data_IF_538702148870
#
_entry.id   IF_538702148870
#
_cell.length_a   1.000
_cell.length_b   1.000
_cell.length_c   1.000
_cell.angle_alpha   90.00
_cell.angle_beta   90.00
_cell.angle_gamma   90.00
#
_symmetry.space_group_name_H-M   'P 1'
#
loop_
_entity.id
_entity.type
_entity.pdbx_description
1 polymer ?
#
# COMPACT_ATOMS: atom_id res chain seq x y z
N UNK A 1 1.87 -8.14 2.11
CA UNK A 1 0.39 -7.24 2.62
C UNK A 1 0.89 -5.58 3.35
N UNK A 2 0.45 -4.91 3.39
CA UNK A 2 1.01 -3.81 4.11
C UNK A 2 0.10 -3.24 4.77
N UNK A 3 -0.05 -2.92 5.81
CA UNK A 3 -1.04 -2.43 6.91
C UNK A 3 -0.57 -1.20 7.69
N UNK A 4 -0.81 -0.33 7.14
CA UNK A 4 -0.60 1.37 7.99
C UNK A 4 -1.32 1.18 9.43
N UNK A 5 -0.37 1.28 9.92
CA UNK A 5 -0.93 1.63 11.74
C UNK A 5 -2.30 2.67 11.63
N UNK A 6 -3.12 2.25 12.54
CA UNK A 6 -4.60 2.78 12.48
C UNK A 6 -4.39 4.41 12.96
N UNK A 7 -3.43 5.09 13.48
CA UNK A 7 -2.96 6.27 14.29
C UNK A 7 -2.49 7.31 12.57
N UNK A 8 -1.70 6.57 11.97
CA UNK A 8 -1.25 6.96 10.59
C UNK A 8 -1.92 6.59 9.28
N UNK A 9 -3.40 6.29 9.52
CA UNK A 9 -4.14 6.02 8.39
C UNK A 9 -4.77 7.58 8.07
N UNK A 10 -5.12 7.48 7.16
CA UNK A 10 -5.20 8.88 6.66
C UNK A 10 -4.26 10.40 6.45
N UNK A 11 -2.94 9.83 6.94
CA UNK A 11 -1.49 10.61 6.93
C UNK A 11 -1.13 10.37 5.31
N UNK A 12 -1.12 10.75 4.30
CA UNK A 12 -0.07 10.55 3.28
C UNK A 12 0.02 11.82 2.50
N UNK A 13 0.76 11.65 1.79
CA UNK A 13 1.63 12.69 0.62
C UNK A 13 0.49 13.49 -0.31
N UNK A 14 -0.54 12.70 -0.68
CA UNK A 14 -1.95 13.21 -1.25
C UNK A 14 -2.65 13.84 -1.19
N UNK A 15 -2.47 13.92 0.26
CA UNK A 15 -3.63 14.87 0.89
C UNK A 15 -2.68 15.87 1.19
N UNK A 16 -1.55 15.61 1.49
CA UNK A 16 -0.47 17.05 2.06
C UNK A 16 0.23 17.76 0.61
N UNK A 17 -0.45 17.34 -0.57
CA UNK A 17 -0.03 18.45 -1.74
C UNK A 17 -1.46 18.64 -2.42
N UNK A 18 -1.23 19.65 -3.51
CA UNK A 18 -2.15 19.87 -4.92
C UNK A 18 -2.31 18.60 -5.54
N UNK A 19 -3.41 18.40 -5.98
CA UNK A 19 -3.77 17.62 -6.43
C UNK A 19 -2.96 17.50 -7.99
N UNK A 20 -2.38 19.08 -8.32
CA UNK A 20 -1.67 18.61 -10.04
C UNK A 20 -0.53 18.12 -9.43
N UNK A 21 0.47 18.29 -8.35
CA UNK A 21 1.42 17.66 -8.22
C UNK A 21 1.36 16.73 -7.77
N UNK A 22 0.15 15.80 -7.38
CA UNK A 22 0.24 14.54 -6.99
C UNK A 22 0.25 13.61 -8.58
N UNK A 23 -1.08 14.12 -9.31
CA UNK A 23 -1.23 13.83 -10.37
C UNK A 23 0.08 13.44 -11.45
N UNK A 24 0.77 14.46 -11.37
CA UNK A 24 2.16 14.64 -12.06
C UNK A 24 3.23 13.43 -11.27
N UNK A 25 3.32 13.11 -10.13
CA UNK A 25 4.07 12.47 -9.47
C UNK A 25 3.51 10.96 -9.94
N UNK A 26 2.22 10.83 -9.69
CA UNK A 26 1.72 9.29 -10.14
C UNK A 26 1.63 9.22 -11.38
N UNK A 27 2.00 10.15 -12.77
CA UNK A 27 2.30 10.43 -13.94
C UNK A 27 3.67 9.54 -13.98
N UNK A 28 4.37 10.37 -13.29
CA UNK A 28 5.93 10.14 -13.39
C UNK A 28 5.66 8.68 -12.61
N UNK A 29 5.84 8.35 -12.01
CA UNK A 29 5.65 6.89 -11.00
C UNK A 29 4.90 5.84 -12.21
N UNK A 30 3.94 5.90 -13.20
CA UNK A 30 3.80 4.81 -13.86
C UNK A 30 4.70 5.05 -15.39
N UNK A 31 5.36 5.90 -15.70
CA UNK A 31 5.99 6.29 -16.87
C UNK A 31 7.70 5.44 -16.33
N UNK A 32 8.39 5.47 -15.63
CA UNK A 32 9.45 5.24 -14.76
C UNK A 32 8.87 3.36 -15.41
N UNK A 33 7.99 3.34 -14.79
CA UNK A 33 7.65 1.76 -14.55
C UNK A 33 7.28 0.96 -15.72
N UNK A 34 7.35 1.81 -16.81
CA UNK A 34 6.73 1.54 -18.16
C UNK A 34 5.36 1.10 -18.45
N UNK A 35 4.04 1.79 -17.49
CA UNK A 35 2.93 1.54 -17.56
C UNK A 35 2.92 -0.15 -17.21
N UNK A 36 3.45 -0.45 -15.96
CA UNK A 36 3.44 -1.96 -15.81
C UNK A 36 2.93 -1.41 -14.50
N UNK A 37 2.45 -2.86 -13.86
CA UNK A 37 2.21 -3.09 -12.03
C UNK A 37 4.09 -3.19 -11.85
N UNK A 38 4.73 -2.40 -10.61
CA UNK A 38 5.93 -2.75 -10.99
C UNK A 38 5.95 -4.02 -9.21
N UNK A 39 5.00 -5.03 -9.13
CA UNK A 39 5.21 -6.15 -8.57
C UNK A 39 4.78 -7.50 -9.51
N UNK A 40 3.35 -7.19 -10.05
CA UNK A 40 3.80 -8.42 -10.58
C UNK A 40 3.81 -8.45 -12.40
N UNK A 41 3.89 -7.04 -12.82
CA UNK A 41 4.31 -7.05 -14.74
C UNK A 41 2.90 -6.60 -15.14
N UNK A 42 2.05 -6.83 -14.52
CA UNK A 42 0.53 -6.75 -15.48
C UNK A 42 0.59 -5.27 -15.54
N UNK A 43 0.14 -5.58 -16.99
CA UNK A 43 -0.42 -4.30 -18.04
C UNK A 43 -1.91 -3.96 -17.53
N UNK A 44 -2.72 -4.82 -16.96
CA UNK A 44 -4.19 -4.38 -16.87
C UNK A 44 -4.63 -2.99 -16.82
N UNK A 45 -5.87 -3.05 -16.61
CA UNK A 45 -6.56 -1.67 -16.61
C UNK A 45 -6.41 -0.87 -15.27
N UNK A 46 -6.49 0.62 -15.75
CA UNK A 46 -6.21 1.45 -14.37
C UNK A 46 -5.46 1.46 -13.48
N UNK A 47 -4.29 1.61 -13.61
CA UNK A 47 -2.60 1.79 -12.95
C UNK A 47 -3.25 2.94 -11.66
N UNK A 48 -2.67 1.63 -10.24
CA UNK A 48 -2.84 3.10 -9.15
C UNK A 48 -1.65 3.78 -8.78
N UNK A 49 -1.20 4.77 -8.16
CA UNK A 49 0.13 4.86 -7.34
C UNK A 49 -0.34 5.12 -6.06
N UNK A 50 0.78 4.28 -5.77
CA UNK A 50 0.80 3.45 -3.92
C UNK A 50 2.23 4.35 -3.65
N UNK A 51 2.16 4.74 -2.13
CA UNK A 51 3.31 5.63 -1.66
C UNK A 51 4.02 4.46 -0.88
N UNK A 52 5.39 4.18 -0.93
CA UNK A 52 6.39 3.57 -0.46
C UNK A 52 6.78 3.97 0.94
N UNK A 53 6.51 3.43 2.51
CA UNK A 53 6.88 3.59 3.58
C UNK A 53 7.78 3.03 4.27
N UNK A 54 9.06 3.32 4.78
CA UNK A 54 9.49 2.91 5.97
C UNK A 54 9.15 2.98 7.55
N UNK A 55 9.37 2.11 8.20
CA UNK A 55 8.93 2.44 9.56
C UNK A 55 10.00 1.98 10.59
N UNK A 56 10.23 3.21 11.36
CA UNK A 56 10.88 3.08 12.93
C UNK A 56 10.01 2.68 13.80
N UNK A 57 9.64 1.59 14.17
CA UNK A 57 9.30 1.08 15.28
C UNK A 57 9.79 1.49 16.40
N UNK A 58 10.89 2.18 16.74
CA UNK A 58 11.87 2.37 17.94
C UNK A 58 11.52 4.18 18.68
N UNK A 59 11.19 4.59 17.60
CA UNK A 59 10.96 6.48 17.38
C UNK A 59 9.52 6.28 17.06
N UNK A 60 9.08 5.50 16.02
CA UNK A 60 7.33 5.62 15.87
C UNK A 60 7.36 6.85 14.65
N UNK A 61 8.54 6.62 13.72
CA UNK A 61 8.14 7.61 12.17
C UNK A 61 8.31 6.56 11.64
N UNK A 62 7.68 7.07 10.82
CA UNK A 62 7.49 6.57 9.11
C UNK A 62 7.63 7.41 8.20
N UNK A 63 8.45 6.92 7.32
CA UNK A 63 9.64 7.73 6.60
C UNK A 63 8.64 7.20 4.92
N UNK A 64 8.40 8.48 4.13
CA UNK A 64 8.01 8.06 2.43
C UNK A 64 9.25 7.92 1.89
N UNK A 65 9.79 6.97 1.23
CA UNK A 65 11.28 6.78 0.60
C UNK A 65 11.01 6.31 -1.26
N UNK A 66 9.25 6.53 -1.22
CA UNK A 66 8.95 6.60 -2.52
C UNK A 66 7.46 6.17 -3.28
N UNK A 67 7.27 5.99 -4.28
CA UNK A 67 5.64 5.58 -4.89
C UNK A 67 6.13 4.55 -6.11
N UNK A 68 5.42 3.66 -5.83
CA UNK A 68 5.15 2.51 -6.45
C UNK A 68 4.04 2.59 -7.29
N UNK A 69 3.88 1.98 -8.95
CA UNK A 69 2.65 1.69 -9.63
C UNK A 69 1.90 0.43 -9.49
N UNK A 70 0.76 0.17 -9.28
CA UNK A 70 0.37 -1.16 -8.65
C UNK A 70 -0.99 -0.73 -10.22
N UNK A 71 -1.18 -2.29 -10.26
CA UNK A 71 -2.49 -3.01 -10.92
C UNK A 71 -3.50 -3.48 -9.92
N UNK A 72 -4.45 -3.22 -9.79
CA UNK A 72 -5.72 -3.27 -8.81
C UNK A 72 -5.91 -4.64 -7.88
N UNK A 73 -5.54 -6.00 -8.07
CA UNK A 73 -5.05 -6.96 -7.38
C UNK A 73 -3.95 -6.49 -6.53
N UNK A 74 -2.60 -5.73 -6.92
CA UNK A 74 -1.50 -5.61 -5.77
C UNK A 74 -2.15 -4.62 -5.37
N UNK A 75 -2.83 -3.52 -5.85
CA UNK A 75 -2.86 -2.52 -4.26
C UNK A 75 -4.14 -3.21 -3.56
N UNK A 76 -5.21 -4.12 -3.69
CA UNK A 76 -5.95 -4.72 -3.10
C UNK A 76 -5.48 -5.36 -2.14
N UNK A 77 -4.22 -6.49 -2.55
CA UNK A 77 -3.46 -6.60 -1.54
C UNK A 77 -2.56 -5.90 -0.60
N UNK A 78 -2.20 -4.56 -0.93
CA UNK A 78 -1.13 -3.79 -0.41
C UNK A 78 -2.52 -3.51 1.04
N UNK A 79 -3.83 -2.87 0.40
CA UNK A 79 -4.80 -2.72 1.46
C UNK A 79 -5.83 -3.77 2.29
N UNK A 80 -4.89 -4.34 2.35
CA UNK A 80 -5.78 -6.29 2.79
C UNK A 80 -6.71 -5.75 3.51
N UNK A 81 -6.35 -4.87 4.84
CA UNK A 81 -8.05 -4.67 5.84
C UNK A 81 -8.73 -4.06 5.47
N UNK A 82 -8.58 -2.88 4.10
CA UNK A 82 -9.88 -2.41 3.52
C UNK A 82 -10.38 -3.39 2.87
N UNK A 83 -9.40 -3.87 1.90
CA UNK A 83 -10.19 -5.09 1.09
C UNK A 83 -11.11 -6.21 1.39
N UNK A 84 -10.55 -6.65 3.05
CA UNK A 84 -11.36 -7.30 3.53
C UNK A 84 -12.86 -6.67 4.02
N UNK A 85 -12.91 -5.68 4.41
CA UNK A 85 -14.26 -4.75 4.41
C UNK A 85 -14.94 -4.32 3.00
N UNK A 86 -14.22 -4.37 1.99
CA UNK A 86 -14.95 -4.34 1.24
C UNK A 86 -15.57 -5.90 0.49
N UNK A 87 -14.96 -6.62 0.76
CA UNK A 87 -15.44 -8.26 0.60
C UNK A 87 -16.35 -8.57 1.43
N UNK A 88 -16.63 -8.27 2.59
CA UNK A 88 -17.77 -8.46 3.71
C UNK A 88 -19.07 -7.65 3.44
N UNK A 89 -18.52 -6.75 2.27
CA UNK A 89 -20.01 -5.91 1.64
C UNK A 89 -20.44 -6.66 0.17
N UNK A 90 -19.33 -7.32 -0.10
CA UNK A 90 -20.17 -8.09 -1.74
C UNK A 90 -19.26 -7.42 -2.57
N UNK A 91 -18.31 -6.36 -2.12
CA UNK A 91 -17.66 -5.48 -3.21
C UNK A 91 -16.51 -5.97 -4.69
N UNK A 92 -16.13 -6.85 -2.94
CA UNK A 92 -14.77 -7.83 -3.94
C UNK A 92 -14.74 -8.53 -3.93
N UNK A 93 -13.97 -9.15 -4.76
CA UNK A 93 -13.81 -10.83 -4.47
C UNK A 93 -12.54 -11.38 -3.68
N UNK A 94 -12.64 -11.87 -2.86
CA UNK A 94 -11.50 -11.75 -2.00
C UNK A 94 -11.03 -12.89 -2.31
N UNK A 95 -11.38 -13.72 -2.62
CA UNK A 95 -10.79 -15.00 -2.83
C UNK A 95 -9.75 -14.70 -4.68
N UNK A 96 -10.21 -14.01 -5.18
CA UNK A 96 -9.16 -13.51 -6.77
C UNK A 96 -8.00 -12.64 -6.14
N UNK A 97 -8.42 -12.07 -5.02
CA UNK A 97 -7.04 -11.61 -4.44
C UNK A 97 -6.17 -11.81 -4.23
N UNK A 98 -6.82 -12.91 -2.67
CA UNK A 98 -5.75 -13.99 -2.44
C UNK A 98 -5.23 -15.01 -3.27
N UNK A 99 -5.93 -15.30 -4.72
CA UNK A 99 -4.99 -16.32 -5.59
C UNK A 99 -4.37 -15.57 -6.25
N UNK A 100 -4.39 -13.66 -6.44
CA UNK A 100 -3.35 -13.06 -7.12
C UNK A 100 -2.22 -13.08 -6.10
N UNK A 101 -2.16 -13.04 -5.00
CA UNK A 101 -1.02 -12.67 -3.87
C UNK A 101 -0.48 -14.22 -4.00
N UNK A 102 -1.18 -15.14 -3.87
CA UNK A 102 -0.33 -16.77 -3.96
C UNK A 102 0.53 -16.41 -5.31
N UNK A 103 0.18 -16.63 -6.82
CA UNK A 103 0.25 -16.43 -7.72
C UNK A 103 1.71 -15.52 -7.96
N UNK A 104 1.79 -14.60 -7.46
CA UNK A 104 2.82 -13.37 -7.70
C UNK A 104 4.08 -13.68 -6.51
N UNK A 105 3.58 -14.59 -5.30
CA UNK A 105 4.68 -14.89 -4.51
C UNK A 105 5.17 -16.08 -4.55
N UNK A 106 4.72 -17.03 -5.43
CA UNK A 106 4.82 -18.58 -5.48
C UNK A 106 4.43 -19.43 -4.14
N UNK A 107 2.98 -18.91 -3.67
CA UNK A 107 2.99 -19.43 -1.92
C UNK A 107 1.65 -19.96 -2.61
N UNK A 108 1.43 -20.68 -1.18
CA UNK A 108 0.22 -21.65 -1.17
C UNK A 108 -0.93 -20.73 -0.49
N UNK A 109 -2.42 -20.83 -0.06
CA UNK A 109 -3.18 -19.86 0.62
C UNK A 109 -2.80 -20.45 2.28
N UNK A 110 -2.47 -21.69 2.41
CA UNK A 110 -2.07 -21.91 3.79
C UNK A 110 -0.90 -20.84 4.39
N UNK A 111 0.64 -20.91 3.39
CA UNK A 111 1.21 -19.78 3.68
C UNK A 111 0.45 -18.52 3.50
N UNK A 112 0.00 -18.16 2.87
CA UNK A 112 -0.69 -16.87 2.63
C UNK A 112 -1.67 -16.48 3.99
N UNK A 113 -2.34 -17.44 4.69
CA UNK A 113 -3.06 -17.58 5.83
C UNK A 113 -2.11 -17.39 7.18
N UNK A 114 -0.80 -17.89 7.17
CA UNK A 114 0.10 -17.69 8.52
C UNK A 114 0.38 -16.22 7.77
N UNK A 115 0.88 -16.02 7.47
CA UNK A 115 1.34 -14.76 6.88
C UNK A 115 1.05 -13.35 7.16
N UNK A 116 -0.39 -13.80 6.90
CA UNK A 116 -1.67 -12.53 7.21
C UNK A 116 -1.90 -12.37 8.32
N UNK A 117 -1.65 -13.66 9.75
CA UNK A 117 -2.04 -13.64 10.97
C UNK A 117 -0.65 -12.62 11.11
N UNK A 118 0.70 -12.93 10.87
CA UNK A 118 1.54 -12.55 11.41
C UNK A 118 1.81 -10.88 11.09
N UNK A 119 1.80 -10.56 9.62
CA UNK A 119 1.16 -8.89 9.61
C UNK A 119 -0.01 -8.21 10.11
N UNK A 120 -1.01 -8.92 10.55
CA UNK A 120 -2.06 -8.34 11.59
C UNK A 120 -1.80 -8.25 12.65
N UNK A 121 -1.14 -9.04 13.51
CA UNK A 121 -0.24 -9.13 14.98
C UNK A 121 0.41 -7.76 14.75
N UNK A 122 1.50 -7.62 13.64
CA UNK A 122 2.63 -6.27 13.87
C UNK A 122 1.06 -5.47 13.66
N UNK A 123 0.05 -5.01 12.36
CA UNK A 123 -0.74 -3.72 12.72
C UNK A 123 -1.41 -3.93 14.04
N UNK A 124 -1.90 -4.53 14.89
CA UNK A 124 -2.39 -4.09 16.18
C UNK A 124 -1.33 -3.68 17.02
N UNK A 125 -0.06 -4.30 17.00
CA UNK A 125 1.22 -4.03 18.24
C UNK A 125 1.21 -2.65 17.70
N UNK A 126 1.48 -1.54 16.44
CA UNK A 126 1.88 -0.86 15.67
C UNK A 126 0.67 0.10 15.58
N UNK A 127 -0.50 -0.27 16.27
CA UNK A 127 -1.45 0.43 15.82
C UNK A 127 -2.14 1.14 17.55
N UNK A 128 -1.18 0.51 18.68
CA UNK A 128 -1.13 1.40 20.07
C UNK A 128 -0.29 2.59 20.37
N UNK A 129 0.08 2.94 19.04
CA UNK A 129 1.17 4.20 19.02
C UNK A 129 0.79 5.19 18.14
N UNK A 130 1.67 6.27 18.89
CA UNK A 130 1.06 7.50 17.81
C UNK A 130 2.43 7.63 16.99
N UNK A 131 2.05 7.42 15.56
CA UNK A 131 3.35 7.96 14.62
C UNK A 131 3.26 9.35 13.74
N UNK A 132 4.29 9.71 13.80
CA UNK A 132 4.88 10.81 13.07
C UNK A 132 5.24 10.84 11.76
N UNK A 133 4.65 11.16 10.72
CA UNK A 133 5.14 10.87 9.32
C UNK A 133 6.26 11.84 8.91
N UNK A 134 7.19 11.39 8.37
CA UNK A 134 8.34 12.00 7.46
C UNK A 134 8.51 11.90 6.19
N UNK A 135 8.45 13.10 5.66
CA UNK A 135 7.67 13.06 3.78
C UNK A 135 9.14 12.96 3.19
N UNK A 136 10.37 12.97 3.86
CA UNK A 136 11.92 12.66 3.53
C UNK A 136 12.04 13.61 2.20
N UNK A 137 12.41 12.71 0.93
CA UNK A 137 12.57 14.24 -0.20
C UNK A 137 11.72 14.55 -0.53
N UNK A 138 10.31 14.21 -0.29
CA UNK A 138 9.22 14.69 -0.78
C UNK A 138 9.13 15.91 0.28
N UNK A 139 9.49 16.27 1.44
CA UNK A 139 8.91 17.50 2.53
C UNK A 139 8.65 18.34 1.83
N UNK A 140 9.83 19.15 1.00
CA UNK A 140 9.64 20.30 -0.12
C UNK A 140 8.35 20.46 -0.82
N UNK A 141 7.45 19.21 -0.76
CA UNK A 141 6.26 19.26 -1.94
C UNK A 141 4.90 19.70 -1.20
N UNK A 142 4.80 19.44 0.26
CA UNK A 142 4.42 19.70 1.28
C UNK A 142 3.97 21.11 1.33
N UNK A 143 2.56 21.33 2.12
CA UNK A 143 1.98 22.47 1.66
C UNK A 143 1.55 22.89 3.40
#
# INVERSE_FOLDING_TARGET
>A
IELVPKPAQYTNLRNAVTRSVWEKIAKETKERQGNKCGICGDQGHRLCCHEIWEYDDSHFIYTLVGFISLCGYCNSVKHMGFTKIQAAKGLVDLEAVIDHFCKVNGCTKAEYQDYEKVVFAEYHARSQYEWEPDFGEYASLVR
#
